data_IF_771214882784
#
_entry.id   IF_771214882784
#
_cell.length_a   1.000
_cell.length_b   1.000
_cell.length_c   1.000
_cell.angle_alpha   90.00
_cell.angle_beta   90.00
_cell.angle_gamma   90.00
#
_symmetry.space_group_name_H-M   'P 1'
#
loop_
_entity.id
_entity.type
_entity.pdbx_description
1 polymer ?
#
# COMPACT_ATOMS: atom_id res chain seq x y z
N UNK A 1 -14.89 34.29 -15.84
CA UNK A 1 -14.06 34.41 -15.23
C UNK A 1 -14.22 34.29 -13.58
N UNK A 2 -14.98 33.04 -13.07
CA UNK A 2 -14.77 32.41 -11.35
C UNK A 2 -13.50 32.35 -11.08
N UNK A 3 -12.54 32.54 -11.08
CA UNK A 3 -11.06 32.15 -10.13
C UNK A 3 -11.70 31.93 -8.63
N UNK A 4 -11.62 30.15 -8.86
CA UNK A 4 -11.97 29.27 -8.02
C UNK A 4 -11.72 29.61 -6.67
N UNK A 5 -12.06 30.30 -6.00
CA UNK A 5 -11.87 30.44 -3.98
C UNK A 5 -11.74 28.63 -3.60
N UNK A 6 -10.70 27.99 -3.78
CA UNK A 6 -10.04 27.19 -3.43
C UNK A 6 -9.67 27.36 -2.19
N UNK A 7 -10.73 27.36 -1.13
CA UNK A 7 -9.87 27.10 0.56
C UNK A 7 -9.30 25.46 1.13
N UNK A 8 -7.78 25.69 0.41
CA UNK A 8 -7.29 24.67 0.72
C UNK A 8 -7.37 24.45 2.70
N UNK A 9 -7.49 23.12 3.21
CA UNK A 9 -7.63 22.93 4.45
C UNK A 9 -6.46 23.41 5.12
N UNK A 10 -6.52 24.23 5.84
CA UNK A 10 -5.38 25.22 6.95
C UNK A 10 -4.79 23.35 7.35
N UNK A 11 -4.82 22.51 7.63
CA UNK A 11 -3.62 21.44 7.18
C UNK A 11 -2.96 21.30 5.79
N UNK A 12 -2.89 21.66 4.64
CA UNK A 12 -2.61 22.46 3.45
C UNK A 12 -1.93 23.20 3.68
N UNK A 13 -2.04 23.92 3.97
CA UNK A 13 -1.13 24.89 4.31
C UNK A 13 0.15 25.02 5.42
N UNK A 14 -0.18 24.01 6.26
CA UNK A 14 1.04 23.86 7.42
C UNK A 14 1.91 23.01 6.72
N UNK A 15 1.22 22.18 6.15
CA UNK A 15 2.25 20.61 5.32
C UNK A 15 3.09 21.42 3.96
N UNK A 16 2.46 22.35 3.36
CA UNK A 16 3.43 23.18 2.27
C UNK A 16 4.55 24.07 3.28
N UNK A 17 4.06 25.03 4.21
CA UNK A 17 5.02 25.23 5.22
C UNK A 17 6.34 24.69 5.85
N UNK A 18 5.47 23.55 6.45
CA UNK A 18 6.58 22.57 6.94
C UNK A 18 7.44 22.18 5.83
N UNK A 19 7.12 21.96 4.38
CA UNK A 19 8.20 21.10 3.26
C UNK A 19 8.93 22.68 2.92
N UNK A 20 8.84 23.79 3.05
CA UNK A 20 10.04 24.77 2.48
C UNK A 20 10.77 24.64 4.24
N UNK A 21 10.34 24.48 5.12
CA UNK A 21 11.23 25.36 6.33
C UNK A 21 12.44 24.20 6.21
N UNK A 22 12.64 23.05 5.69
CA UNK A 22 13.56 21.58 6.18
C UNK A 22 14.97 21.91 4.94
N UNK A 23 14.69 22.90 3.71
CA UNK A 23 15.98 23.46 3.51
C UNK A 23 16.67 24.40 4.44
N UNK A 24 16.94 24.40 5.71
CA UNK A 24 17.34 25.36 6.94
C UNK A 24 18.08 24.92 7.83
N UNK A 25 17.53 23.28 8.13
CA UNK A 25 18.23 22.67 9.36
C UNK A 25 19.68 21.47 8.75
N UNK A 26 20.50 22.40 8.64
CA UNK A 26 21.66 21.38 8.63
C UNK A 26 21.98 20.17 10.01
N UNK A 27 22.04 19.56 10.12
CA UNK A 27 22.08 18.80 11.56
C UNK A 27 23.63 18.86 11.93
N UNK A 28 24.59 19.65 13.14
CA UNK A 28 25.12 19.22 12.80
C UNK A 28 25.77 18.04 13.55
N UNK A 29 26.56 17.63 13.62
CA UNK A 29 27.42 15.63 13.69
C UNK A 29 27.85 16.37 15.07
N UNK A 30 26.84 15.24 16.08
CA UNK A 30 27.57 15.26 17.45
C UNK A 30 28.52 14.05 17.30
N UNK A 31 29.55 14.98 17.81
CA UNK A 31 30.81 14.11 18.14
C UNK A 31 30.79 12.90 18.82
N UNK A 32 30.71 12.01 18.58
CA UNK A 32 30.68 10.36 19.79
C UNK A 32 31.96 10.20 20.07
N UNK A 33 32.03 10.05 21.51
CA UNK A 33 32.77 9.63 22.30
C UNK A 33 33.98 8.39 22.25
N UNK A 34 35.23 9.57 21.89
CA UNK A 34 36.48 8.87 21.65
C UNK A 34 37.33 7.54 22.16
N UNK A 35 36.14 6.53 22.84
CA UNK A 35 37.20 5.86 23.67
C UNK A 35 37.44 4.29 23.16
N UNK A 36 36.45 4.29 22.15
CA UNK A 36 36.71 2.64 21.31
C UNK A 36 37.14 3.34 20.15
N UNK A 37 38.24 2.38 20.18
CA UNK A 37 39.15 2.57 18.52
C UNK A 37 38.47 1.56 17.57
N UNK A 38 37.68 2.26 16.62
CA UNK A 38 36.68 1.80 15.83
C UNK A 38 37.90 1.32 14.53
N UNK A 39 38.18 -0.23 14.15
CA UNK A 39 38.87 -0.36 12.97
C UNK A 39 38.58 0.11 12.13
N UNK A 40 39.35 0.78 11.33
CA UNK A 40 38.68 1.13 9.81
C UNK A 40 39.25 0.66 8.29
N UNK A 41 38.54 0.74 7.72
CA UNK A 41 38.49 0.24 6.62
C UNK A 41 40.00 -0.13 5.63
N UNK A 42 40.26 1.10 6.02
CA UNK A 42 42.15 1.44 5.46
C UNK A 42 43.09 0.54 6.13
N UNK A 43 42.91 0.39 7.21
CA UNK A 43 43.95 -0.93 8.60
C UNK A 43 43.97 -1.61 8.11
N UNK A 44 42.29 -2.77 8.00
CA UNK A 44 42.21 -3.63 7.13
C UNK A 44 42.89 -4.07 5.73
N UNK A 45 43.12 -2.39 4.88
CA UNK A 45 43.25 -2.56 3.75
C UNK A 45 45.32 -2.48 3.66
N UNK A 46 45.59 -2.45 4.77
CA UNK A 46 47.24 -2.56 4.94
C UNK A 46 47.55 -4.04 5.29
N UNK A 47 46.62 -4.08 6.08
CA UNK A 47 46.95 -5.60 6.66
C UNK A 47 46.09 -6.63 6.10
N UNK A 48 45.55 -7.25 4.86
CA UNK A 48 44.61 -7.72 4.44
C UNK A 48 44.75 -9.42 4.79
N UNK A 49 45.88 -9.93 5.05
CA UNK A 49 46.19 -11.33 5.64
C UNK A 49 45.89 -11.04 7.47
N UNK A 50 45.91 -10.19 7.94
CA UNK A 50 46.10 -10.17 9.77
C UNK A 50 44.75 -10.29 9.85
N UNK A 51 44.47 -12.42 10.25
CA UNK A 51 42.94 -12.46 10.61
C UNK A 51 42.45 -12.16 11.64
N UNK A 52 42.92 -11.66 12.85
CA UNK A 52 42.64 -11.35 13.97
C UNK A 52 41.83 -9.56 14.24
N UNK A 53 42.51 -9.24 13.05
CA UNK A 53 42.34 -7.45 12.90
C UNK A 53 40.94 -7.21 11.83
N UNK A 54 41.17 -8.57 10.91
CA UNK A 54 39.90 -8.31 9.99
C UNK A 54 38.75 -9.40 10.72
N UNK A 55 38.88 -10.24 11.50
CA UNK A 55 37.60 -10.72 12.53
C UNK A 55 37.31 -9.57 12.71
N UNK A 56 37.56 -8.99 13.72
CA UNK A 56 37.45 -7.47 14.77
C UNK A 56 36.72 -6.47 13.45
N UNK A 57 37.10 -6.06 12.39
CA UNK A 57 36.29 -5.50 11.77
C UNK A 57 35.25 -5.67 11.90
N UNK A 58 34.73 -7.29 11.00
CA UNK A 58 33.72 -8.21 10.64
C UNK A 58 32.76 -7.99 11.74
N UNK A 59 32.94 -7.87 12.77
CA UNK A 59 32.18 -8.26 14.35
C UNK A 59 31.83 -6.51 14.67
N UNK A 60 32.96 -5.85 14.42
CA UNK A 60 32.10 -4.74 14.39
C UNK A 60 31.09 -4.09 13.13
N UNK A 61 31.58 -4.57 12.29
CA UNK A 61 30.55 -3.71 10.78
C UNK A 61 29.26 -4.86 11.40
N UNK A 62 29.47 -6.02 11.73
CA UNK A 62 28.26 -6.88 11.87
C UNK A 62 27.43 -6.25 13.17
N UNK A 63 27.91 -5.99 14.13
CA UNK A 63 27.38 -4.92 15.18
C UNK A 63 26.32 -3.45 14.54
N UNK A 64 27.15 -2.68 13.75
CA UNK A 64 26.31 -1.57 13.18
C UNK A 64 25.41 -1.97 12.59
N UNK A 65 24.99 -3.48 11.88
CA UNK A 65 24.17 -3.99 10.94
C UNK A 65 24.66 -3.84 9.72
N UNK A 66 25.76 -3.45 9.31
CA UNK A 66 26.39 -3.09 7.83
C UNK A 66 26.92 -4.56 7.12
N UNK A 67 25.83 -5.75 7.30
CA UNK A 67 25.67 -6.59 6.08
C UNK A 67 26.84 -6.98 5.31
N UNK A 68 26.36 -6.10 4.26
CA UNK A 68 26.99 -5.92 3.04
C UNK A 68 28.79 -5.75 3.41
N UNK A 69 29.66 -5.40 4.10
CA UNK A 69 30.65 -4.91 4.16
C UNK A 69 31.35 -6.46 5.57
N UNK A 70 30.14 -6.76 6.82
CA UNK A 70 30.37 -8.01 6.84
C UNK A 70 30.97 -8.87 6.13
N UNK A 71 29.92 -9.46 5.26
CA UNK A 71 29.79 -10.54 4.48
C UNK A 71 31.13 -10.26 3.62
N UNK A 72 31.16 -9.20 3.03
CA UNK A 72 32.81 -9.07 1.90
C UNK A 72 34.15 -9.48 2.75
N UNK A 73 34.03 -9.03 3.83
CA UNK A 73 35.23 -9.46 4.74
C UNK A 73 34.96 -10.75 4.96
N UNK A 74 34.23 -11.34 5.70
CA UNK A 74 34.56 -12.88 5.92
C UNK A 74 34.48 -13.53 4.54
N UNK A 75 33.53 -13.37 3.37
CA UNK A 75 34.22 -14.08 2.32
C UNK A 75 35.41 -14.06 1.59
N UNK A 76 36.44 -12.98 1.79
CA UNK A 76 37.66 -12.91 1.63
C UNK A 76 38.49 -13.22 2.90
N UNK A 77 37.65 -13.70 4.14
CA UNK A 77 38.93 -14.46 5.06
C UNK A 77 38.72 -15.75 4.75
N UNK A 78 37.53 -16.39 4.32
CA UNK A 78 37.16 -18.26 4.08
C UNK A 78 37.96 -18.36 2.95
N UNK A 79 38.44 -17.33 2.11
CA UNK A 79 39.12 -17.68 0.77
C UNK A 79 40.37 -17.47 1.34
N UNK A 80 41.12 -16.89 2.01
CA UNK A 80 42.42 -16.75 2.54
C UNK A 80 42.95 -17.80 3.81
N UNK A 81 41.90 -18.49 4.22
CA UNK A 81 41.96 -19.76 5.54
C UNK A 81 40.32 -20.51 5.35
N UNK A 82 40.30 -21.05 4.11
CA UNK A 82 39.57 -22.02 3.60
C UNK A 82 39.12 -23.38 5.16
N UNK A 83 39.72 -23.47 5.56
CA UNK A 83 39.60 -24.17 6.55
C UNK A 83 39.83 -24.11 8.20
N UNK A 84 39.31 -22.50 8.24
CA UNK A 84 39.03 -22.23 9.46
C UNK A 84 37.38 -22.02 9.81
N UNK A 85 36.84 -22.93 10.26
CA UNK A 85 35.33 -23.16 10.53
C UNK A 85 34.92 -22.09 11.22
N UNK A 86 35.28 -21.40 12.20
CA UNK A 86 35.02 -20.31 13.05
C UNK A 86 34.61 -19.37 11.50
N UNK A 87 35.27 -18.99 10.90
CA UNK A 87 35.05 -18.18 9.54
C UNK A 87 33.54 -18.74 9.01
N UNK A 88 33.39 -20.16 8.81
CA UNK A 88 32.07 -20.11 7.87
C UNK A 88 31.56 -20.34 8.71
N UNK A 89 31.45 -20.65 9.75
CA UNK A 89 30.12 -20.64 11.04
C UNK A 89 29.71 -19.03 10.71
N UNK A 90 30.51 -18.23 11.13
CA UNK A 90 30.13 -16.94 11.35
C UNK A 90 29.78 -16.24 9.81
N UNK A 91 30.37 -16.36 9.37
CA UNK A 91 29.74 -16.11 7.36
C UNK A 91 27.99 -16.57 7.40
N UNK A 92 28.51 -18.08 7.84
CA UNK A 92 26.82 -18.58 7.55
C UNK A 92 25.68 -17.92 8.20
N UNK A 93 26.13 -17.40 9.39
CA UNK A 93 25.26 -16.80 10.64
C UNK A 93 24.70 -15.02 9.93
N UNK A 94 25.73 -14.66 9.47
CA UNK A 94 25.58 -13.06 9.01
C UNK A 94 24.43 -13.49 7.70
N UNK A 95 24.96 -14.43 6.80
CA UNK A 95 24.09 -14.48 5.60
C UNK A 95 22.92 -14.84 5.29
N UNK A 96 22.49 -15.69 7.04
CA UNK A 96 21.08 -15.79 7.54
C UNK A 96 20.28 -14.83 7.78
N UNK A 97 21.17 -14.12 8.53
CA UNK A 97 20.52 -12.29 8.87
C UNK A 97 20.36 -11.46 7.73
N UNK A 98 20.94 -11.76 6.80
CA UNK A 98 21.07 -10.72 5.34
C UNK A 98 19.94 -11.49 4.29
N UNK A 99 19.44 -12.55 5.00
CA UNK A 99 18.11 -13.17 3.50
C UNK A 99 19.04 -13.62 2.49
N UNK A 100 19.97 -14.13 2.56
CA UNK A 100 20.53 -14.83 1.37
C UNK A 100 20.82 -16.27 1.59
N UNK A 101 19.73 -16.24 1.11
CA UNK A 101 19.67 -18.58 1.24
C UNK A 101 20.95 -19.14 0.76
N UNK A 102 20.93 -18.50 -0.64
CA UNK A 102 21.65 -19.39 -1.91
C UNK A 102 23.17 -19.32 -1.12
N UNK A 103 23.54 -18.28 -0.94
CA UNK A 103 25.11 -18.46 -0.69
C UNK A 103 25.35 -18.99 0.85
N UNK A 104 24.24 -19.18 2.03
CA UNK A 104 24.31 -19.85 3.43
C UNK A 104 23.87 -21.67 2.90
N UNK A 105 23.12 -21.78 1.79
CA UNK A 105 23.76 -23.33 1.24
C UNK A 105 24.59 -23.33 0.53
N UNK A 106 25.41 -22.93 -0.43
CA UNK A 106 26.45 -22.76 -0.35
C UNK A 106 27.56 -22.82 0.73
N UNK A 107 27.61 -22.64 1.92
CA UNK A 107 28.50 -22.07 3.14
C UNK A 107 28.23 -23.81 3.72
N UNK A 108 27.06 -24.28 3.73
CA UNK A 108 26.64 -25.80 4.82
C UNK A 108 26.93 -26.96 3.79
N UNK A 109 26.70 -26.50 2.58
CA UNK A 109 27.59 -28.06 1.79
C UNK A 109 28.98 -28.24 1.95
N UNK A 110 29.73 -26.83 1.85
CA UNK A 110 31.05 -26.78 2.34
C UNK A 110 31.29 -27.15 3.70
N UNK A 111 30.64 -26.78 4.87
CA UNK A 111 30.98 -26.95 6.18
C UNK A 111 30.85 -28.76 6.42
N UNK A 112 29.59 -29.39 5.85
CA UNK A 112 29.17 -30.72 5.74
C UNK A 112 30.25 -31.69 5.24
N UNK A 113 30.73 -31.53 4.48
CA UNK A 113 31.90 -32.04 3.61
C UNK A 113 33.24 -32.28 4.32
N UNK A 114 33.19 -31.66 5.92
CA UNK A 114 34.32 -31.63 6.45
C UNK A 114 34.16 -32.66 7.72
N UNK A 115 35.23 -33.12 7.84
CA UNK A 115 35.75 -34.23 9.17
C UNK A 115 35.92 -33.80 10.24
N UNK A 116 36.16 -32.53 10.61
CA UNK A 116 36.88 -31.67 11.64
C UNK A 116 36.03 -31.27 11.90
N UNK A 117 34.65 -30.82 12.10
CA UNK A 117 33.42 -29.76 12.40
C UNK A 117 32.73 -30.64 14.09
N UNK A 118 32.58 -30.12 14.90
CA UNK A 118 32.19 -30.81 16.03
C UNK A 118 30.90 -31.09 15.96
N UNK A 119 30.09 -32.36 16.47
CA UNK A 119 28.73 -33.06 16.23
C UNK A 119 27.63 -31.52 16.77
N UNK A 120 27.80 -30.60 17.55
CA UNK A 120 27.06 -29.80 18.19
C UNK A 120 26.91 -28.34 17.53
N UNK A 121 28.12 -28.16 16.17
CA UNK A 121 28.46 -27.31 15.34
C UNK A 121 27.34 -27.83 13.91
N UNK A 122 27.92 -29.43 13.51
CA UNK A 122 27.59 -29.89 12.63
C UNK A 122 25.56 -30.24 12.66
N UNK A 123 24.79 -29.78 13.76
CA UNK A 123 23.60 -30.38 13.94
C UNK A 123 23.29 -28.76 13.89
N UNK A 124 23.62 -27.52 14.62
CA UNK A 124 23.21 -26.30 14.17
C UNK A 124 23.09 -26.14 12.81
N UNK A 125 24.00 -26.39 12.17
CA UNK A 125 24.08 -26.29 10.72
C UNK A 125 22.98 -26.70 10.18
N UNK A 126 23.05 -27.86 10.40
CA UNK A 126 21.81 -28.91 9.80
C UNK A 126 20.61 -28.03 10.11
N UNK A 127 20.02 -28.05 11.23
CA UNK A 127 19.09 -27.13 11.37
C UNK A 127 18.92 -25.98 10.54
N UNK A 128 19.64 -24.99 10.63
CA UNK A 128 19.69 -23.98 9.44
C UNK A 128 19.49 -24.16 8.70
N UNK A 129 19.88 -25.26 8.17
CA UNK A 129 19.55 -25.88 6.65
C UNK A 129 18.30 -26.07 6.48
N UNK A 130 17.53 -26.89 7.01
CA UNK A 130 16.05 -26.90 7.09
C UNK A 130 15.28 -26.34 7.53
N UNK A 131 15.48 -25.17 7.78
CA UNK A 131 14.92 -23.82 8.02
C UNK A 131 15.53 -23.00 6.86
N UNK A 132 16.16 -23.00 6.41
CA UNK A 132 16.41 -22.29 4.78
C UNK A 132 15.86 -22.67 4.04
N UNK A 133 15.38 -24.43 3.68
CA UNK A 133 14.93 -25.63 2.80
C UNK A 133 13.64 -25.13 3.38
N UNK A 134 12.92 -24.96 4.09
CA UNK A 134 11.69 -24.60 4.27
C UNK A 134 10.90 -23.27 3.97
N UNK A 135 12.39 -22.42 4.11
CA UNK A 135 11.77 -20.92 3.25
C UNK A 135 11.84 -20.68 1.95
N UNK A 136 13.42 -21.53 1.34
CA UNK A 136 13.53 -21.89 -0.07
C UNK A 136 12.27 -22.38 -0.74
N UNK A 137 11.54 -23.74 -0.14
CA UNK A 137 10.65 -24.17 -0.96
C UNK A 137 9.56 -23.55 -0.81
N UNK A 138 9.58 -22.91 -2.32
CA UNK A 138 8.59 -21.99 -2.70
C UNK A 138 7.49 -22.66 -2.32
N UNK A 139 6.34 -22.00 -1.43
CA UNK A 139 5.32 -22.38 -0.87
C UNK A 139 4.25 -22.12 -2.10
N UNK A 140 3.84 -23.15 -2.63
CA UNK A 140 3.31 -23.09 -3.94
C UNK A 140 2.22 -22.09 -3.93
N UNK A 141 1.71 -21.57 -2.81
CA UNK A 141 0.67 -21.13 -2.29
C UNK A 141 0.91 -20.54 -1.54
N UNK A 142 0.61 -19.26 -0.41
CA UNK A 142 -0.09 -18.41 0.73
C UNK A 142 -1.32 -17.91 0.31
N UNK A 143 -2.14 -18.22 1.49
CA UNK A 143 -3.32 -17.93 1.98
C UNK A 143 -3.29 -17.22 3.18
N UNK A 144 -4.64 -16.37 3.07
CA UNK A 144 -4.25 -14.93 4.20
C UNK A 144 -6.40 -14.84 3.97
N UNK A 145 -6.63 -14.62 5.54
CA UNK A 145 -8.23 -14.44 5.52
C UNK A 145 -7.61 -13.20 6.67
N UNK A 146 -8.65 -12.37 6.27
CA UNK A 146 -8.92 -11.07 6.55
C UNK A 146 -10.47 -10.90 7.17
N UNK A 147 -11.21 -10.18 8.23
CA UNK A 147 -12.22 -10.20 9.00
C UNK A 147 -12.35 -8.51 9.38
N UNK A 148 -13.64 -7.90 9.11
CA UNK A 148 -13.83 -6.58 9.45
C UNK A 148 -14.69 -6.27 9.93
N UNK A 149 -15.30 -5.43 10.74
CA UNK A 149 -16.22 -4.49 11.40
C UNK A 149 -16.01 -3.49 11.88
N UNK A 150 -17.47 -2.43 11.09
CA UNK A 150 -17.21 -1.32 11.58
C UNK A 150 -18.67 -0.74 11.43
N UNK A 151 -18.66 0.68 12.85
CA UNK A 151 -19.75 1.41 13.29
C UNK A 151 -19.20 2.85 12.16
N UNK A 152 -20.03 3.17 10.90
CA UNK A 152 -20.11 4.75 10.66
C UNK A 152 -21.49 5.47 11.17
N UNK A 153 -21.08 6.53 11.61
CA UNK A 153 -22.07 7.54 11.58
C UNK A 153 -22.13 8.71 10.62
N UNK A 154 -23.29 8.90 9.72
CA UNK A 154 -23.27 9.75 8.92
C UNK A 154 -24.29 10.83 9.09
N UNK A 155 -24.10 11.70 9.18
CA UNK A 155 -25.31 12.91 9.37
C UNK A 155 -26.15 13.41 8.02
N UNK A 156 -25.70 12.67 6.75
CA UNK A 156 -26.02 12.88 5.59
C UNK A 156 -26.26 12.02 4.71
N UNK A 157 -27.08 10.56 5.52
CA UNK A 157 -26.79 9.42 4.54
C UNK A 157 -28.14 9.26 3.26
N UNK A 158 -28.78 10.29 3.30
CA UNK A 158 -29.68 10.37 2.06
C UNK A 158 -28.79 11.38 1.03
N UNK A 159 -27.79 11.97 1.30
CA UNK A 159 -26.74 12.38 0.25
C UNK A 159 -27.39 13.85 -0.20
N UNK A 160 -28.12 14.69 0.49
CA UNK A 160 -28.78 15.58 0.31
C UNK A 160 -27.83 17.30 0.41
N UNK A 161 -28.37 17.78 -0.22
CA UNK A 161 -27.07 18.88 0.18
C UNK A 161 -27.62 19.70 1.21
N UNK A 162 -26.76 20.34 1.60
CA UNK A 162 -26.39 21.05 3.55
C UNK A 162 -26.78 22.52 2.97
N UNK A 163 -26.86 22.76 1.19
CA UNK A 163 -26.73 24.43 1.20
C UNK A 163 -27.95 24.70 0.73
N UNK A 164 -28.63 23.56 0.10
CA UNK A 164 -29.97 23.73 -0.91
C UNK A 164 -30.91 22.70 -0.37
N UNK A 165 -31.82 23.06 -0.17
CA UNK A 165 -33.29 21.46 0.36
C UNK A 165 -33.42 21.01 -0.97
N UNK A 166 -33.41 20.00 -1.33
CA UNK A 166 -33.78 19.22 -2.51
C UNK A 166 -35.15 19.15 -2.62
N UNK A 167 -35.71 19.67 -3.72
CA UNK A 167 -37.31 19.64 -3.82
C UNK A 167 -37.39 17.55 -4.08
N UNK A 168 -38.37 17.25 -2.73
CA UNK A 168 -39.12 16.21 -3.05
C UNK A 168 -40.04 15.90 -4.23
N UNK A 169 -40.12 15.19 -5.29
CA UNK A 169 -40.74 14.92 -6.15
C UNK A 169 -42.52 14.68 -5.45
N UNK A 170 -42.71 14.32 -3.95
CA UNK A 170 -43.62 14.42 -3.83
C UNK A 170 -44.24 16.14 -3.05
N UNK A 171 -44.76 16.38 -4.02
CA UNK A 171 -45.36 18.40 -4.05
C UNK A 171 -45.76 18.48 -3.30
N UNK A 172 -46.13 17.92 -1.94
CA UNK A 172 -47.10 18.15 -0.78
C UNK A 172 -45.81 18.43 0.49
N UNK A 173 -44.32 18.08 0.40
CA UNK A 173 -43.72 18.50 1.77
C UNK A 173 -42.55 19.19 1.62
N UNK A 174 -42.39 19.79 0.15
CA UNK A 174 -41.04 20.53 -0.19
C UNK A 174 -39.84 20.71 0.22
N UNK A 175 -39.12 19.73 0.93
CA UNK A 175 -37.13 20.01 0.77
C UNK A 175 -37.41 18.81 1.57
N UNK A 176 -36.28 17.88 0.89
CA UNK A 176 -35.78 16.84 2.14
C UNK A 176 -34.76 17.24 3.00
N UNK A 177 -34.45 17.37 4.14
CA UNK A 177 -33.47 17.51 5.33
C UNK A 177 -32.50 15.90 4.98
N UNK A 178 -30.90 16.49 5.42
CA UNK A 178 -30.45 15.77 5.65
C UNK A 178 -30.31 14.97 6.64
N UNK A 179 -30.63 13.62 6.82
CA UNK A 179 -31.08 12.60 7.33
C UNK A 179 -29.19 11.39 8.21
N UNK A 180 -29.86 11.76 9.39
CA UNK A 180 -28.31 11.12 10.35
C UNK A 180 -28.88 9.71 10.80
N UNK A 181 -27.79 8.57 10.41
CA UNK A 181 -27.86 7.22 10.60
C UNK A 181 -26.61 6.24 10.93
N UNK A 182 -26.60 5.30 11.50
CA UNK A 182 -25.62 4.59 12.12
C UNK A 182 -25.26 3.60 10.84
N UNK A 183 -24.67 3.48 10.05
CA UNK A 183 -24.23 2.14 9.45
C UNK A 183 -23.15 0.92 10.07
N UNK A 184 -23.86 -0.27 10.42
CA UNK A 184 -23.44 -1.22 10.57
C UNK A 184 -22.46 -1.73 9.34
N UNK A 185 -20.97 -2.42 9.29
CA UNK A 185 -20.24 -3.04 8.35
C UNK A 185 -19.61 -3.86 8.72
N UNK A 186 -19.71 -5.47 8.23
CA UNK A 186 -18.97 -6.30 8.43
C UNK A 186 -18.31 -7.18 6.81
N UNK A 187 -17.36 -7.42 7.16
CA UNK A 187 -16.22 -7.78 5.76
C UNK A 187 -15.33 -8.87 6.00
N UNK A 188 -15.59 -10.28 5.18
CA UNK A 188 -14.47 -11.33 5.08
C UNK A 188 -13.87 -11.12 3.22
N UNK A 189 -12.43 -10.75 3.65
CA UNK A 189 -11.68 -11.27 2.70
C UNK A 189 -10.75 -12.59 2.96
N UNK A 190 -11.01 -13.27 1.02
CA UNK A 190 -9.86 -14.51 1.56
C UNK A 190 -9.12 -14.22 0.03
N UNK A 191 -7.73 -14.42 0.45
CA UNK A 191 -6.57 -13.71 -0.34
C UNK A 191 -5.74 -15.13 -0.73
N UNK A 192 -5.59 -15.47 -2.21
CA UNK A 192 -4.57 -16.48 -2.10
C UNK A 192 -3.49 -15.96 -3.13
N UNK A 193 -2.12 -16.11 -2.53
CA UNK A 193 -1.04 -15.50 -3.47
C UNK A 193 0.04 -16.49 -3.77
N UNK A 194 0.57 -16.36 -5.19
CA UNK A 194 1.52 -17.90 -5.62
C UNK A 194 2.50 -16.95 -5.98
N UNK A 195 3.72 -17.11 -6.06
CA UNK A 195 5.11 -16.85 -6.48
C UNK A 195 5.59 -17.84 -7.96
N UNK A 196 5.44 -16.86 -9.23
CA UNK A 196 5.61 -17.27 -10.41
C UNK A 196 7.19 -17.02 -10.68
N UNK A 197 8.14 -17.86 -10.45
CA UNK A 197 9.76 -17.87 -10.69
C UNK A 197 10.03 -16.52 -9.74
N UNK A 198 10.99 -15.87 -9.31
CA UNK A 198 11.30 -14.94 -8.51
C UNK A 198 10.92 -13.45 -8.75
N UNK A 199 10.66 -13.35 -9.44
CA UNK A 199 10.33 -11.39 -10.07
C UNK A 199 8.67 -11.59 -10.02
N UNK A 200 7.95 -12.73 -9.78
CA UNK A 200 6.15 -12.19 -10.16
C UNK A 200 5.60 -12.97 -9.21
N UNK A 201 4.70 -12.62 -8.93
CA UNK A 201 3.26 -13.22 -7.65
C UNK A 201 1.90 -12.98 -8.63
N UNK A 202 1.31 -14.04 -8.68
CA UNK A 202 -0.50 -14.18 -8.79
C UNK A 202 -1.45 -14.54 -7.45
N UNK A 203 -2.44 -13.56 -7.51
CA UNK A 203 -3.07 -13.26 -6.52
C UNK A 203 -4.24 -13.57 -6.98
N UNK A 204 -4.95 -14.01 -5.97
CA UNK A 204 -6.48 -13.76 -6.22
C UNK A 204 -7.38 -13.24 -4.73
N UNK A 205 -7.77 -12.46 -4.52
CA UNK A 205 -8.58 -12.16 -3.66
C UNK A 205 -10.41 -12.36 -4.09
N UNK A 206 -11.11 -13.32 -2.93
CA UNK A 206 -12.63 -12.90 -2.79
C UNK A 206 -12.51 -11.84 -1.68
N UNK A 207 -13.59 -11.26 -2.04
CA UNK A 207 -14.61 -10.79 -0.61
C UNK A 207 -15.86 -10.25 -0.62
N UNK A 208 -16.68 -10.54 0.57
CA UNK A 208 -17.94 -10.38 1.30
C UNK A 208 -17.98 -9.17 2.03
N UNK A 209 -18.84 -8.18 1.70
CA UNK A 209 -19.34 -7.13 2.41
C UNK A 209 -20.54 -7.13 2.76
N UNK A 210 -21.38 -7.02 4.00
CA UNK A 210 -22.80 -6.46 4.36
C UNK A 210 -22.27 -5.56 5.43
N UNK A 211 -23.49 -4.38 4.60
CA UNK A 211 -23.84 -3.12 5.39
C UNK A 211 -25.29 -2.79 5.64
N UNK A 212 -25.33 -2.34 6.59
CA UNK A 212 -27.04 -2.28 6.95
C UNK A 212 -27.08 -0.96 7.93
N UNK A 213 -27.72 -0.22 7.75
CA UNK A 213 -28.09 0.98 7.84
C UNK A 213 -29.37 0.49 9.36
N UNK A 214 -29.44 1.21 10.96
CA UNK A 214 -29.85 1.52 11.79
C UNK A 214 -31.98 2.31 11.57
N UNK A 215 -31.76 3.07 10.40
CA UNK A 215 -32.97 3.79 10.39
C UNK A 215 -33.60 4.02 8.56
N UNK A 216 -32.28 4.10 8.13
CA UNK A 216 -32.74 4.04 6.91
C UNK A 216 -32.42 2.76 6.04
N UNK A 217 -33.26 1.72 6.16
CA UNK A 217 -32.43 0.61 6.04
C UNK A 217 -32.79 0.13 4.21
N UNK A 218 -33.56 1.19 3.92
CA UNK A 218 -33.55 0.59 2.11
C UNK A 218 -32.16 1.00 1.18
N UNK A 219 -30.93 1.45 1.99
CA UNK A 219 -29.66 1.35 1.55
C UNK A 219 -28.75 0.37 1.95
N UNK A 220 -29.46 -0.64 2.21
CA UNK A 220 -28.78 -1.74 2.83
C UNK A 220 -28.43 -2.80 1.95
N UNK A 221 -26.49 -3.35 1.86
CA UNK A 221 -26.54 -3.93 1.00
C UNK A 221 -25.46 -4.59 1.18
N UNK A 222 -25.11 -6.31 0.25
CA UNK A 222 -24.09 -7.00 0.40
C UNK A 222 -23.34 -7.02 -0.79
N UNK A 223 -22.31 -6.89 -0.79
CA UNK A 223 -20.99 -6.55 -1.64
C UNK A 223 -20.30 -8.20 -1.98
N UNK A 224 -20.10 -8.46 -3.01
CA UNK A 224 -19.03 -9.65 -3.54
C UNK A 224 -18.00 -9.01 -4.63
N UNK A 225 -16.68 -9.43 -3.86
CA UNK A 225 -15.84 -8.94 -4.97
C UNK A 225 -14.92 -10.52 -5.42
N UNK A 226 -14.53 -10.41 -6.70
CA UNK A 226 -13.33 -11.11 -7.22
C UNK A 226 -12.12 -10.13 -7.94
N UNK A 227 -11.01 -10.33 -6.92
CA UNK A 227 -9.66 -9.58 -7.84
C UNK A 227 -8.91 -10.67 -8.35
N UNK A 228 -8.35 -10.66 -9.33
CA UNK A 228 -7.28 -11.65 -9.84
C UNK A 228 -6.04 -10.40 -10.40
N UNK A 229 -4.87 -10.45 -9.54
CA UNK A 229 -3.63 -9.84 -10.16
C UNK A 229 -2.81 -10.61 -10.41
N UNK A 230 -1.93 -9.95 -11.38
CA UNK A 230 -0.55 -10.55 -11.73
C UNK A 230 0.60 -9.43 -10.93
N UNK A 231 1.22 -9.00 -9.95
CA UNK A 231 2.42 -8.37 -9.62
C UNK A 231 4.16 -8.98 -10.50
N UNK A 232 4.85 -8.51 -10.91
CA UNK A 232 5.69 -8.52 -11.50
C UNK A 232 6.63 -7.46 -12.06
N UNK A 233 8.36 -7.35 -12.13
CA UNK A 233 9.21 -6.84 -11.83
C UNK A 233 9.77 -6.97 -13.13
N UNK A 234 10.24 -5.69 -13.54
CA UNK A 234 10.65 -5.48 -15.01
C UNK A 234 12.09 -5.09 -14.70
N UNK A 235 13.01 -4.98 -13.96
CA UNK A 235 14.10 -4.35 -13.78
C UNK A 235 13.93 -3.53 -12.27
N UNK A 236 13.73 -2.75 -12.63
CA UNK A 236 13.64 -1.67 -10.91
C UNK A 236 12.28 -0.95 -11.12
N UNK A 237 11.29 -1.68 -12.09
CA UNK A 237 10.04 -1.04 -11.90
C UNK A 237 8.94 -2.43 -12.07
N UNK A 238 8.31 -2.10 -10.81
CA UNK A 238 6.77 -2.98 -10.63
C UNK A 238 5.69 -2.78 -11.60
N UNK A 239 5.04 -3.76 -12.08
CA UNK A 239 3.96 -3.93 -12.87
C UNK A 239 2.86 -4.98 -12.27
N UNK A 240 1.73 -4.40 -12.22
CA UNK A 240 0.30 -5.02 -11.70
C UNK A 240 -0.74 -5.03 -12.40
N UNK A 241 -0.81 -5.68 -13.54
CA UNK A 241 -2.13 -5.82 -14.32
C UNK A 241 -3.31 -6.34 -13.39
N UNK A 242 -4.57 -5.88 -13.57
CA UNK A 242 -5.21 -6.73 -12.72
C UNK A 242 -6.85 -6.61 -13.06
N UNK A 243 -7.85 -7.67 -12.77
CA UNK A 243 -8.81 -7.66 -13.14
C UNK A 243 -10.06 -7.94 -11.87
N UNK A 244 -11.23 -7.21 -11.59
CA UNK A 244 -12.00 -7.00 -10.81
C UNK A 244 -13.43 -7.36 -11.38
N UNK A 245 -13.84 -8.24 -10.56
CA UNK A 245 -15.98 -8.53 -11.10
C UNK A 245 -16.09 -7.93 -8.91
N UNK A 246 -17.38 -7.15 -9.50
CA UNK A 246 -17.86 -6.99 -8.40
C UNK A 246 -19.35 -7.04 -8.62
N UNK A 247 -20.06 -7.56 -7.67
CA UNK A 247 -21.41 -7.42 -7.39
C UNK A 247 -21.96 -7.17 -6.06
N UNK A 248 -23.19 -6.12 -6.15
CA UNK A 248 -23.87 -5.17 -4.58
C UNK A 248 -25.69 -5.82 -5.35
N UNK A 249 -26.03 -6.01 -4.08
CA UNK A 249 -26.89 -6.51 -4.32
C UNK A 249 -27.62 -5.00 -3.16
N UNK A 250 -28.55 -4.73 -3.15
CA UNK A 250 -29.38 -3.57 -2.47
C UNK A 250 -30.51 -4.09 -2.34
N UNK A 251 -31.09 -3.75 -0.51
CA UNK A 251 -32.43 -4.23 -0.17
C UNK A 251 -33.42 -3.73 -1.42
N UNK A 252 -33.48 -2.43 -1.22
CA UNK A 252 -34.97 -1.87 -1.93
C UNK A 252 -34.05 -1.01 -3.08
N UNK A 253 -32.66 -0.81 -3.83
CA UNK A 253 -32.54 -0.39 -5.01
C UNK A 253 -32.15 -1.66 -6.16
N UNK A 254 -31.90 -1.10 -7.09
CA UNK A 254 -30.97 -1.98 -8.19
C UNK A 254 -29.86 -2.72 -7.79
N UNK A 255 -29.80 -4.35 -8.41
CA UNK A 255 -28.52 -5.00 -8.01
C UNK A 255 -27.91 -3.98 -9.08
N UNK A 256 -26.28 -3.94 -8.28
CA UNK A 256 -24.96 -3.72 -9.79
C UNK A 256 -24.36 -4.75 -9.62
N UNK A 257 -24.00 -4.67 -11.22
CA UNK A 257 -22.61 -5.59 -11.69
C UNK A 257 -21.38 -4.80 -12.18
N UNK A 258 -20.05 -4.89 -11.58
CA UNK A 258 -18.89 -3.84 -12.14
C UNK A 258 -17.76 -5.09 -12.86
N UNK A 259 -17.41 -4.52 -14.11
CA UNK A 259 -16.04 -5.23 -14.32
C UNK A 259 -15.52 -4.58 -14.37
N UNK A 260 -13.80 -4.39 -13.92
CA UNK A 260 -12.46 -3.32 -14.22
C UNK A 260 -11.85 -4.35 -14.24
N UNK A 261 -11.03 -3.56 -15.24
CA UNK A 261 -9.65 -3.87 -15.73
C UNK A 261 -8.32 -2.76 -15.38
N UNK A 262 -7.74 -3.33 -15.25
CA UNK A 262 -6.23 -1.95 -14.91
C UNK A 262 -4.79 -2.50 -14.85
N UNK A 263 -4.06 -1.61 -15.04
CA UNK A 263 -2.53 -1.72 -14.83
C UNK A 263 -1.92 -0.60 -13.85
N UNK A 264 -1.17 -1.11 -12.53
CA UNK A 264 -0.89 -0.27 -11.90
C UNK A 264 1.13 -0.52 -11.75
N UNK A 265 1.66 0.33 -11.07
CA UNK A 265 2.92 -0.14 -10.89
C UNK A 265 3.74 0.91 -10.12
N UNK A 266 4.75 0.87 -9.99
CA UNK A 266 5.68 1.63 -9.33
C UNK A 266 7.10 1.43 -9.88
N UNK A 267 7.96 2.63 -9.67
CA UNK A 267 9.85 2.93 -9.96
C UNK A 267 9.76 3.66 -8.86
N UNK A 268 11.50 2.92 -8.28
CA UNK A 268 12.71 3.91 -7.54
C UNK A 268 13.27 4.27 -7.60
N UNK A 269 13.34 5.68 -7.57
CA UNK A 269 14.61 6.77 -7.45
C UNK A 269 15.53 7.02 -6.36
N UNK A 270 16.46 6.11 -6.78
CA UNK A 270 17.58 6.66 -4.97
C UNK A 270 16.51 5.28 -4.43
N UNK A 271 17.07 5.66 -3.14
CA UNK A 271 16.69 5.04 -1.49
C UNK A 271 15.18 6.05 -0.87
N UNK A 272 14.74 7.37 -1.30
CA UNK A 272 13.94 7.92 -0.59
C UNK A 272 12.96 8.39 -1.74
N UNK A 273 13.10 8.25 -3.19
CA UNK A 273 12.10 8.56 -4.15
C UNK A 273 11.30 7.31 -4.50
N UNK A 274 9.89 7.61 -4.46
CA UNK A 274 9.04 6.17 -5.02
C UNK A 274 8.00 6.65 -5.80
N UNK A 275 7.88 6.44 -7.42
CA UNK A 275 6.75 6.97 -8.33
C UNK A 275 5.77 5.47 -8.60
N UNK A 276 4.44 6.02 -8.51
CA UNK A 276 3.23 4.88 -9.08
C UNK A 276 2.51 5.26 -9.89
N UNK A 277 1.99 4.75 -10.55
CA UNK A 277 1.08 5.20 -11.61
C UNK A 277 0.24 3.88 -11.76
N UNK A 278 -1.11 4.19 -12.35
CA UNK A 278 -1.79 3.42 -12.81
C UNK A 278 -2.70 3.76 -13.77
N UNK A 279 -3.50 2.78 -14.39
CA UNK A 279 -4.80 2.89 -15.54
C UNK A 279 -5.79 1.96 -15.35
N UNK A 280 -7.34 2.41 -15.25
CA UNK A 280 -8.13 1.59 -15.25
C UNK A 280 -9.33 2.04 -16.10
N UNK A 281 -9.75 0.30 -16.74
CA UNK A 281 -11.48 0.80 -17.11
C UNK A 281 -12.04 -0.45 -16.61
N UNK A 282 -13.41 0.90 -16.05
CA UNK A 282 -14.75 0.03 -15.48
C UNK A 282 -15.74 0.17 -16.84
N UNK A 283 -16.63 -0.82 -16.43
CA UNK A 283 -18.03 -0.93 -17.24
C UNK A 283 -18.75 -1.49 -16.14
N UNK A 284 -20.02 -0.60 -15.47
CA UNK A 284 -20.59 -0.84 -14.41
C UNK A 284 -22.04 -1.04 -15.06
N UNK A 285 -23.05 -1.78 -14.59
CA UNK A 285 -24.82 -2.21 -15.36
C UNK A 285 -25.22 -2.60 -13.55
N UNK A 286 -26.05 -1.94 -13.66
CA UNK A 286 -27.61 -2.26 -13.31
C UNK A 286 -28.25 -2.95 -13.38
N UNK A 287 -28.46 -4.26 -12.50
CA UNK A 287 -29.45 -5.48 -12.74
C UNK A 287 -30.70 -5.48 -12.89
N UNK A 288 -31.82 -5.45 -14.05
CA UNK A 288 -33.09 -5.11 -14.04
C UNK A 288 -33.83 -5.91 -12.98
N UNK A 289 -34.49 -5.94 -12.68
CA UNK A 289 -35.99 -6.32 -12.05
C UNK A 289 -36.89 -5.67 -13.57
N UNK A 290 -37.56 -6.38 -13.95
CA UNK A 290 -38.37 -6.60 -15.73
C UNK A 290 -39.65 -4.93 -15.12
N UNK A 291 -39.31 -4.47 -13.98
CA UNK A 291 -40.59 -3.01 -13.41
C UNK A 291 -39.22 -2.43 -13.27
N UNK A 292 -38.55 -1.93 -13.12
CA UNK A 292 -37.45 -0.98 -12.44
C UNK A 292 -36.74 -0.43 -14.00
N UNK A 293 -37.17 0.93 -14.03
CA UNK A 293 -36.67 1.78 -14.98
C UNK A 293 -35.54 2.29 -14.58
N UNK A 294 -35.12 2.51 -13.52
CA UNK A 294 -34.17 3.50 -12.32
C UNK A 294 -32.88 2.57 -13.05
N UNK A 295 -32.82 1.25 -13.04
CA UNK A 295 -31.49 0.46 -12.83
C UNK A 295 -30.73 0.97 -14.22
N UNK A 296 -31.03 1.12 -15.92
CA UNK A 296 -30.67 1.67 -16.49
C UNK A 296 -29.28 3.02 -16.40
N UNK A 297 -30.09 4.06 -15.23
CA UNK A 297 -29.22 4.62 -15.07
C UNK A 297 -27.97 5.18 -14.36
N UNK A 298 -28.03 4.01 -13.72
CA UNK A 298 -26.56 3.04 -12.97
C UNK A 298 -25.32 2.70 -13.55
N UNK A 299 -25.63 2.52 -15.22
CA UNK A 299 -24.82 2.08 -16.43
C UNK A 299 -23.76 2.80 -16.31
N UNK A 300 -22.53 2.59 -16.47
CA UNK A 300 -21.47 3.64 -17.07
C UNK A 300 -20.57 2.94 -17.34
N UNK A 301 -19.63 3.58 -18.14
CA UNK A 301 -18.08 3.33 -18.51
C UNK A 301 -17.37 4.17 -18.40
N UNK A 302 -16.03 3.94 -17.41
CA UNK A 302 -15.52 4.66 -17.02
C UNK A 302 -13.85 4.63 -17.13
N UNK A 303 -13.02 5.69 -17.24
CA UNK A 303 -11.61 5.60 -17.65
C UNK A 303 -11.19 6.07 -16.50
N UNK A 304 -9.72 5.89 -15.39
CA UNK A 304 -9.43 6.27 -14.62
C UNK A 304 -7.57 6.18 -15.00
N UNK A 305 -6.94 7.26 -14.04
CA UNK A 305 -5.78 7.83 -14.46
C UNK A 305 -5.10 8.22 -12.83
N UNK A 306 -4.28 7.18 -12.75
CA UNK A 306 -3.20 8.47 -11.25
C UNK A 306 -2.21 7.93 -11.17
N UNK A 307 -1.48 9.20 -10.57
CA UNK A 307 0.13 9.19 -10.20
C UNK A 307 0.02 9.32 -8.92
N UNK A 308 1.45 8.91 -8.51
CA UNK A 308 1.82 9.04 -7.29
C UNK A 308 3.23 9.21 -6.76
N UNK A 309 3.91 9.60 -5.96
CA UNK A 309 5.11 9.81 -5.15
C UNK A 309 5.31 10.17 -3.95
N UNK A 310 5.76 9.08 -3.34
CA UNK A 310 6.24 8.35 -1.92
C UNK A 310 7.63 8.91 -1.56
N UNK A 311 7.97 9.84 -1.02
CA UNK A 311 9.14 10.67 -0.69
C UNK A 311 9.88 10.31 1.26
N UNK A 312 10.70 9.37 1.09
CA UNK A 312 11.73 8.85 2.60
C UNK A 312 12.60 10.32 3.53
N UNK A 313 11.92 11.09 4.37
CA UNK A 313 12.69 12.02 4.98
C UNK A 313 13.86 11.48 5.64
N UNK A 314 13.38 10.63 6.46
CA UNK A 314 14.29 9.05 7.50
C UNK A 314 13.41 8.48 7.49
N UNK A 315 13.98 7.52 8.77
CA UNK A 315 13.39 6.14 9.29
C UNK A 315 12.14 6.22 9.84
N UNK A 316 11.82 7.42 10.27
CA UNK A 316 11.07 7.74 11.08
C UNK A 316 9.39 8.49 10.30
N UNK A 317 9.57 8.89 9.31
CA UNK A 317 8.99 9.61 8.71
C UNK A 317 9.01 9.90 6.58
N UNK A 318 7.82 9.58 6.46
CA UNK A 318 7.73 9.69 4.99
C UNK A 318 6.31 10.45 4.60
N UNK A 319 5.81 10.77 3.47
CA UNK A 319 5.12 11.50 2.61
C UNK A 319 4.51 10.80 1.47
N UNK A 320 3.60 10.48 1.16
CA UNK A 320 2.67 10.59 0.20
C UNK A 320 1.80 11.31 -0.82
N UNK A 321 2.16 11.35 -1.66
CA UNK A 321 1.26 12.16 -2.79
C UNK A 321 0.42 11.51 -4.07
N UNK A 322 -0.51 11.98 -3.80
CA UNK A 322 -1.88 11.21 -5.45
C UNK A 322 -1.99 12.16 -6.11
N UNK A 323 -2.31 12.13 -7.18
CA UNK A 323 -3.27 12.45 -8.02
C UNK A 323 -3.95 11.83 -8.96
N UNK A 324 -5.31 12.51 -9.66
CA UNK A 324 -6.29 10.81 -9.49
C UNK A 324 -6.88 12.24 -10.98
N UNK A 325 -7.01 11.23 -11.97
CA UNK A 325 -8.27 11.81 -12.94
C UNK A 325 -9.32 10.41 -13.32
N UNK A 326 -10.18 10.56 -13.35
CA UNK A 326 -11.26 9.92 -13.98
C UNK A 326 -11.94 10.18 -14.41
N UNK A 327 -13.13 9.41 -15.57
CA UNK A 327 -14.04 10.03 -16.22
C UNK A 327 -15.17 8.75 -16.21
N UNK A 328 -16.64 9.43 -15.79
CA UNK A 328 -17.26 8.25 -15.79
C UNK A 328 -18.50 9.24 -16.88
N UNK A 329 -18.71 7.98 -17.82
CA UNK A 329 -19.91 8.13 -18.92
C UNK A 329 -21.12 7.35 -19.23
N UNK A 330 -22.32 7.97 -18.56
CA UNK A 330 -23.26 6.86 -18.23
C UNK A 330 -23.73 6.69 -19.44
N UNK A 331 -24.40 5.70 -19.54
CA UNK A 331 -25.51 4.83 -20.61
C UNK A 331 -26.19 5.61 -21.11
N UNK A 332 -27.60 6.40 -20.37
CA UNK A 332 -28.91 6.32 -20.42
C UNK A 332 -28.68 7.83 -20.13
N UNK A 333 -28.59 7.89 -18.92
CA UNK A 333 -28.42 9.63 -18.17
C UNK A 333 -27.45 9.91 -18.45
N UNK A 334 -26.83 10.95 -19.06
CA UNK A 334 -25.74 12.45 -19.48
C UNK A 334 -25.82 12.89 -18.50
N UNK A 335 -27.17 13.63 -17.35
CA UNK A 335 -26.77 14.01 -16.08
C UNK A 335 -25.97 13.27 -15.30
N UNK A 336 -25.48 12.05 -15.26
CA UNK A 336 -24.50 11.59 -14.18
C UNK A 336 -23.26 10.97 -15.08
N UNK A 337 -22.94 11.68 -16.37
CA UNK A 337 -21.74 11.77 -16.83
C UNK A 337 -20.82 13.01 -16.12
N UNK A 338 -19.56 12.47 -15.41
CA UNK A 338 -18.80 13.34 -14.80
C UNK A 338 -17.29 12.86 -15.02
N UNK A 339 -16.76 14.15 -14.62
CA UNK A 339 -14.92 13.78 -14.61
C UNK A 339 -14.86 13.87 -12.81
N UNK A 340 -13.59 13.36 -12.75
CA UNK A 340 -13.35 13.34 -11.08
C UNK A 340 -12.03 13.84 -10.96
N UNK A 341 -11.52 14.88 -10.37
CA UNK A 341 -10.36 15.30 -10.18
C UNK A 341 -9.59 15.19 -8.45
N UNK A 342 -8.88 13.96 -8.31
CA UNK A 342 -8.22 13.69 -7.34
C UNK A 342 -6.99 14.40 -6.33
N UNK A 343 -7.20 14.69 -5.57
CA UNK A 343 -5.68 15.18 -4.48
C UNK A 343 -5.77 14.20 -3.27
N UNK A 344 -4.84 14.00 -3.12
CA UNK A 344 -4.71 12.85 -1.85
C UNK A 344 -2.73 13.49 -1.00
N UNK A 345 -2.85 14.08 0.19
CA UNK A 345 -1.39 14.00 0.77
C UNK A 345 -1.61 13.09 2.12
N UNK A 346 -0.48 12.69 1.91
CA UNK A 346 -0.60 11.61 3.78
C UNK A 346 1.13 11.56 4.08
N UNK A 347 0.73 11.99 5.94
CA UNK A 347 1.94 11.46 6.27
C UNK A 347 1.97 10.74 7.03
N UNK A 348 3.04 9.94 7.19
CA UNK A 348 3.50 8.92 8.18
C UNK A 348 4.02 8.70 8.85
N UNK A 349 4.07 8.48 10.54
CA UNK A 349 5.43 8.67 11.68
C UNK A 349 5.79 6.91 11.87
N UNK A 350 7.08 6.41 12.10
CA UNK A 350 6.57 5.65 12.28
C UNK A 350 7.63 5.47 13.82
N UNK A 351 6.95 4.98 14.84
CA UNK A 351 7.52 5.15 16.45
C UNK A 351 7.83 3.51 15.99
N UNK A 352 8.48 3.25 17.04
CA UNK A 352 9.12 2.01 17.51
C UNK A 352 8.20 1.12 18.25
N UNK A 353 6.79 2.05 18.58
CA UNK A 353 5.46 1.24 19.61
C UNK A 353 4.42 1.18 18.70
N UNK A 354 4.66 2.19 17.73
CA UNK A 354 3.29 2.58 16.70
C UNK A 354 3.82 2.98 15.37
N UNK A 355 2.73 2.95 14.38
CA UNK A 355 2.70 3.75 13.52
C UNK A 355 1.66 4.50 13.05
N UNK A 356 1.85 5.87 12.79
CA UNK A 356 0.62 6.93 12.73
C UNK A 356 0.46 7.79 11.35
N UNK A 357 -0.62 7.31 10.82
CA UNK A 357 -0.89 8.39 9.43
C UNK A 357 -1.72 9.66 9.61
N UNK A 358 -1.51 10.56 8.79
CA UNK A 358 -1.91 11.68 8.90
C UNK A 358 -2.40 11.48 7.31
N UNK A 359 -4.12 11.41 6.91
CA UNK A 359 -4.55 12.16 5.76
C UNK A 359 -5.33 13.05 5.01
N UNK A 360 -4.77 13.69 4.32
CA UNK A 360 -6.11 14.92 3.87
C UNK A 360 -6.10 14.47 2.23
N UNK A 361 -7.60 14.28 1.40
CA UNK A 361 -8.09 13.58 0.44
C UNK A 361 -8.83 14.65 -0.55
N UNK A 362 -8.89 15.75 -1.13
CA UNK A 362 -9.68 16.30 -1.68
C UNK A 362 -10.10 15.43 -3.34
N UNK A 363 -11.56 15.69 -3.79
CA UNK A 363 -11.71 14.95 -5.07
C UNK A 363 -13.14 15.92 -5.42
N UNK A 364 -13.17 16.12 -6.51
CA UNK A 364 -13.45 17.32 -7.50
C UNK A 364 -14.47 16.70 -8.42
N UNK A 365 -15.93 16.67 -8.50
CA UNK A 365 -16.75 16.35 -9.59
C UNK A 365 -17.26 17.39 -10.35
N UNK A 366 -16.86 17.23 -11.83
CA UNK A 366 -17.57 18.11 -12.49
C UNK A 366 -18.24 17.16 -13.58
N UNK A 367 -19.49 17.78 -12.87
CA UNK A 367 -20.86 16.85 -14.48
C UNK A 367 -20.93 17.54 -15.18
N UNK A 368 -21.00 16.97 -16.69
CA UNK A 368 -20.88 17.29 -18.19
C UNK A 368 -22.38 18.09 -18.22
N UNK A 369 -23.67 18.22 -17.82
CA UNK A 369 -24.65 18.32 -17.92
C UNK A 369 -25.64 18.48 -16.64
N UNK A 370 -26.70 18.64 -17.24
CA UNK A 370 -27.99 18.98 -15.76
C UNK A 370 -28.88 18.16 -15.73
N UNK A 371 -28.58 17.20 -14.78
CA UNK A 371 -29.22 16.37 -14.39
C UNK A 371 -31.06 17.34 -13.97
N UNK A 372 -31.90 16.44 -15.60
CA UNK A 372 -33.36 17.28 -15.83
C UNK A 372 -34.45 16.77 -14.62
N UNK A 373 -34.02 15.64 -14.16
CA UNK A 373 -34.94 15.60 -12.80
C UNK A 373 -34.62 16.43 -11.84
N UNK A 374 -33.63 17.11 -11.39
CA UNK A 374 -33.17 17.34 -9.92
C UNK A 374 -33.46 19.39 -10.22
N UNK A 375 -32.80 19.60 -11.94
CA UNK A 375 -32.36 21.31 -12.09
C UNK A 375 -32.12 21.11 -13.49
N UNK A 376 -33.23 21.50 -14.41
CA UNK A 376 -32.69 21.21 -15.98
C UNK A 376 -31.75 22.45 -16.46
N UNK A 377 -31.67 23.41 -15.38
CA UNK A 377 -30.40 24.89 -16.16
C UNK A 377 -29.43 24.82 -15.44
N UNK A 378 -28.91 23.73 -13.97
CA UNK A 378 -27.81 23.64 -13.76
C UNK A 378 -27.13 22.71 -13.52
N UNK A 379 -25.91 22.96 -14.09
CA UNK A 379 -24.77 21.50 -14.07
C UNK A 379 -24.28 21.51 -13.07
N UNK A 380 -24.11 20.04 -11.65
CA UNK A 380 -23.80 19.94 -10.65
C UNK A 380 -22.01 19.82 -10.83
N UNK A 381 -21.19 20.77 -10.03
CA UNK A 381 -20.20 20.30 -9.09
C UNK A 381 -19.85 20.10 -7.67
N UNK A 382 -19.80 19.10 -7.46
CA UNK A 382 -19.28 18.29 -5.99
C UNK A 382 -17.44 18.79 -5.71
N UNK A 383 -17.59 19.15 -4.10
CA UNK A 383 -16.33 18.90 -3.76
C UNK A 383 -16.25 17.99 -2.69
N UNK A 384 -15.97 16.88 -2.05
CA UNK A 384 -15.84 16.07 -0.93
C UNK A 384 -14.01 16.36 -0.54
N UNK A 385 -14.14 16.70 0.82
CA UNK A 385 -13.09 16.62 1.45
C UNK A 385 -12.91 15.48 2.33
N UNK A 386 -12.04 14.86 3.05
CA UNK A 386 -11.61 13.22 3.65
C UNK A 386 -10.25 13.53 4.45
N UNK A 387 -10.29 14.08 5.95
CA UNK A 387 -9.47 14.12 6.47
C UNK A 387 -9.20 12.82 7.46
N UNK A 388 -8.35 11.84 7.75
CA UNK A 388 -7.99 10.54 8.29
C UNK A 388 -6.75 11.22 8.76
N UNK A 389 -6.98 9.87 10.54
CA UNK A 389 -5.74 9.84 11.24
C UNK A 389 -5.76 8.02 11.42
N UNK A 390 -4.86 7.41 11.18
CA UNK A 390 -5.16 6.20 11.42
C UNK A 390 -3.50 5.79 12.47
N UNK A 391 -4.09 5.05 13.59
CA UNK A 391 -2.91 4.51 13.95
C UNK A 391 -3.02 3.49 14.44
N UNK A 392 -1.76 2.72 14.25
CA UNK A 392 -1.40 0.55 13.80
C UNK A 392 -0.38 0.55 15.16
N UNK A 393 -0.75 -0.39 15.73
CA UNK A 393 -0.24 -1.14 16.74
C UNK A 393 0.10 -2.46 16.27
N UNK A 394 1.53 -3.00 16.50
CA UNK A 394 1.76 -4.29 16.24
C UNK A 394 1.76 -4.71 17.48
N UNK A 395 1.01 -6.42 18.02
CA UNK A 395 1.02 -7.02 19.51
C UNK A 395 2.04 -7.98 18.96
#
# INVERSE_FOLDING_TARGET
KNLLNINFSPFIIIVLSVLLIENLIIPSANAVDSSNKNITYMQILQNPNDLDLNLKYAQQQGKMGNHKQTISTLERLNMLYPDNIEIKLYLLSVLVQADSPEKAIGIIDDIKLRKDVSAEDLESVIEIEEELKGRSEPKLWNFYADISAGVIHTDNVNSVSKTRKQMSSDSKTGFNTAKHDRTLSGGLGLTATRSIGEASSFMINASHTKSEQYQETGDDYESYGLTLALDTYVGNQSLSPYLMLSKTDYVDDADSFSFMYGIGGYFSVGERNSFSYGYSYSDSKGNHNSSDTTADQTNAIGHGFTVGHDFIFNELVSTSIGLGYSDSDAKVDAGNDYETYDFSLRINFGFPWAYVSIGDALSFNDYKKADTSVDSGRIRSDVTNTFDIILTKTV
#
